data_IF_220804142945
#
_entry.id   IF_220804142945
#
_cell.length_a   1.000
_cell.length_b   1.000
_cell.length_c   1.000
_cell.angle_alpha   90.00
_cell.angle_beta   90.00
_cell.angle_gamma   90.00
#
_symmetry.space_group_name_H-M   'P 1'
#
loop_
_entity.id
_entity.type
_entity.pdbx_description
1 polymer ?
#
# COMPACT_ATOMS: atom_id res chain seq x y z
N UNK A 1 -31.65 -6.38 -23.53
CA UNK A 1 -31.90 -6.63 -21.96
C UNK A 1 -30.82 -5.95 -21.09
N UNK A 2 -31.26 -5.61 -19.90
CA UNK A 2 -30.88 -5.03 -18.54
C UNK A 2 -29.57 -5.87 -18.77
N UNK A 3 -28.66 -5.68 -18.41
CA UNK A 3 -27.15 -5.50 -17.53
C UNK A 3 -27.50 -6.51 -16.13
N UNK A 4 -26.75 -7.49 -16.01
CA UNK A 4 -26.76 -7.56 -14.48
C UNK A 4 -26.84 -6.58 -13.35
N UNK A 5 -27.41 -7.13 -12.50
CA UNK A 5 -27.29 -5.70 -11.35
C UNK A 5 -26.18 -6.09 -10.21
N UNK A 6 -25.49 -5.42 -9.48
CA UNK A 6 -24.50 -5.82 -8.87
C UNK A 6 -24.66 -5.32 -7.52
N UNK A 7 -24.63 -5.71 -6.22
CA UNK A 7 -24.63 -5.27 -5.15
C UNK A 7 -23.08 -5.47 -4.78
N UNK A 8 -22.73 -4.53 -3.66
CA UNK A 8 -21.65 -4.31 -2.88
C UNK A 8 -21.82 -4.20 -1.57
N UNK A 9 -21.61 -5.22 -0.64
CA UNK A 9 -22.25 -5.46 1.05
C UNK A 9 -20.39 -4.81 1.45
N UNK A 10 -20.80 -3.98 2.31
CA UNK A 10 -18.89 -3.28 2.45
C UNK A 10 -19.35 -1.68 1.84
N UNK A 11 -19.31 -0.78 2.63
CA UNK A 11 -18.91 0.66 1.54
C UNK A 11 -17.01 1.47 1.95
N UNK A 12 -16.34 0.14 2.16
CA UNK A 12 -15.00 0.81 2.37
C UNK A 12 -14.43 1.11 1.33
N UNK A 13 -13.31 1.59 1.19
CA UNK A 13 -12.10 1.71 -0.15
C UNK A 13 -12.29 0.67 -1.20
N UNK A 14 -11.95 -0.20 -0.43
CA UNK A 14 -12.60 -1.30 -1.65
C UNK A 14 -14.28 -1.47 -2.20
N UNK A 15 -15.11 -1.27 -1.38
CA UNK A 15 -16.57 -1.72 -1.95
C UNK A 15 -16.80 -0.04 -2.71
N UNK A 16 -16.69 0.74 -2.73
CA UNK A 16 -16.93 2.65 -3.20
C UNK A 16 -16.21 2.26 -4.33
N UNK A 17 -15.02 1.92 -4.38
CA UNK A 17 -13.98 2.10 -5.81
C UNK A 17 -14.82 1.02 -6.88
N UNK A 18 -14.49 -0.01 -6.28
CA UNK A 18 -15.59 -0.93 -7.33
C UNK A 18 -16.42 -1.20 -7.56
N UNK A 19 -17.45 -0.49 -6.84
CA UNK A 19 -18.91 0.04 -6.95
C UNK A 19 -18.89 1.31 -7.91
N UNK A 20 -18.34 2.46 -8.02
CA UNK A 20 -18.05 3.21 -8.88
C UNK A 20 -17.53 3.14 -9.71
N UNK A 21 -16.52 1.73 -9.94
CA UNK A 21 -16.20 1.28 -11.04
C UNK A 21 -17.08 0.52 -12.08
N UNK A 22 -17.89 -0.66 -10.95
CA UNK A 22 -19.09 -1.32 -11.80
C UNK A 22 -20.01 -0.10 -12.46
N UNK A 23 -20.41 0.98 -11.76
CA UNK A 23 -20.95 1.85 -12.47
C UNK A 23 -20.28 2.11 -13.88
N UNK A 24 -19.01 3.08 -13.81
CA UNK A 24 -18.85 3.39 -14.76
C UNK A 24 -19.14 2.28 -16.27
N UNK A 25 -18.88 0.99 -15.92
CA UNK A 25 -19.15 0.10 -16.94
C UNK A 25 -20.76 -0.09 -17.70
N UNK A 26 -21.67 0.87 -16.74
CA UNK A 26 -22.90 0.63 -17.20
C UNK A 26 -23.88 -0.09 -16.51
N UNK A 27 -23.48 -0.40 -15.46
CA UNK A 27 -24.12 -1.58 -14.52
C UNK A 27 -25.11 -0.42 -13.29
N UNK A 28 -26.30 -1.21 -13.01
CA UNK A 28 -26.83 -0.59 -12.03
C UNK A 28 -25.99 -1.61 -11.14
N UNK A 29 -26.03 -0.75 -9.54
CA UNK A 29 -25.48 -1.12 -8.49
C UNK A 29 -25.71 -0.59 -7.17
N UNK A 30 -26.20 -1.50 -5.92
CA UNK A 30 -26.95 -1.21 -4.78
C UNK A 30 -25.34 -1.98 -3.86
N UNK A 31 -24.84 0.04 -3.24
CA UNK A 31 -24.22 0.01 -2.18
C UNK A 31 -24.79 -0.66 -0.96
N UNK A 32 -24.24 -1.65 0.12
CA UNK A 32 -24.98 -2.20 1.70
C UNK A 32 -24.07 -1.61 2.59
N UNK A 33 -24.02 -0.99 3.77
CA UNK A 33 -23.51 -0.68 5.08
C UNK A 33 -24.39 -0.57 6.17
N UNK A 34 -24.05 -1.51 7.10
CA UNK A 34 -25.27 -1.80 8.17
C UNK A 34 -25.29 0.14 9.01
N UNK A 35 -24.57 0.64 9.10
CA UNK A 35 -24.48 2.22 9.46
C UNK A 35 -24.79 2.97 8.29
N UNK A 36 -26.41 3.25 8.79
CA UNK A 36 -27.15 4.43 7.91
C UNK A 36 -26.97 5.87 8.01
N UNK A 37 -26.13 6.27 9.04
CA UNK A 37 -25.59 7.63 8.58
C UNK A 37 -24.14 7.35 7.96
N UNK A 38 -23.47 6.52 8.11
CA UNK A 38 -22.67 6.38 6.86
C UNK A 38 -23.69 6.42 5.34
N UNK A 39 -24.26 5.53 5.15
CA UNK A 39 -24.86 5.47 3.87
C UNK A 39 -25.49 6.62 3.48
N UNK A 40 -26.02 7.63 4.49
CA UNK A 40 -26.75 8.77 4.17
C UNK A 40 -26.16 9.58 4.10
N UNK A 41 -24.31 9.63 4.76
CA UNK A 41 -23.83 10.91 3.89
C UNK A 41 -23.00 10.43 2.40
N UNK A 42 -23.08 9.29 2.09
CA UNK A 42 -22.22 8.19 0.57
C UNK A 42 -23.73 8.96 -0.21
N UNK A 43 -24.65 8.81 -0.15
CA UNK A 43 -26.02 9.13 -0.34
C UNK A 43 -26.19 10.58 -0.83
N UNK A 44 -25.99 11.47 -0.06
CA UNK A 44 -25.94 13.08 0.08
C UNK A 44 -24.28 13.30 -0.59
N UNK A 45 -23.33 12.35 -1.46
CA UNK A 45 -22.29 12.75 -2.24
C UNK A 45 -20.77 13.01 -1.17
N UNK A 46 -20.89 12.41 0.03
CA UNK A 46 -19.85 12.68 0.90
C UNK A 46 -19.29 11.29 1.42
N UNK A 47 -18.44 11.02 0.46
CA UNK A 47 -17.34 9.95 0.28
C UNK A 47 -16.55 9.51 1.47
N UNK A 48 -16.70 8.47 2.12
CA UNK A 48 -15.77 8.20 3.29
C UNK A 48 -14.17 8.04 2.70
N UNK A 49 -14.22 7.92 1.85
CA UNK A 49 -12.65 7.81 1.06
C UNK A 49 -12.17 8.84 0.10
N UNK A 50 -10.70 9.01 0.05
CA UNK A 50 -10.35 10.13 -0.85
C UNK A 50 -9.12 9.06 -1.87
N UNK A 51 -9.66 9.27 -3.02
CA UNK A 51 -8.84 8.52 -4.10
C UNK A 51 -9.03 9.86 -5.41
N UNK A 52 -8.13 9.83 -6.36
CA UNK A 52 -7.97 11.07 -7.32
C UNK A 52 -8.93 9.93 -8.58
N UNK A 53 -10.11 11.00 -9.10
CA UNK A 53 -10.88 11.33 -9.77
C UNK A 53 -12.21 10.31 -9.35
N UNK A 54 -12.20 10.15 -8.00
CA UNK A 54 -13.17 9.29 -7.67
C UNK A 54 -14.60 9.90 -7.58
N UNK A 55 -14.61 11.35 -6.94
CA UNK A 55 -15.84 12.40 -6.89
C UNK A 55 -16.16 12.39 -8.05
N UNK A 56 -15.47 12.71 -9.02
CA UNK A 56 -16.05 13.00 -10.64
C UNK A 56 -16.67 12.03 -11.13
N UNK A 57 -16.07 10.53 -10.80
CA UNK A 57 -16.86 9.94 -11.63
C UNK A 57 -17.86 8.49 -10.55
N UNK A 58 -17.88 8.98 -9.20
CA UNK A 58 -19.08 8.72 -8.51
C UNK A 58 -20.31 10.36 -9.10
N UNK A 59 -20.16 11.16 -9.35
CA UNK A 59 -21.29 12.54 -9.73
C UNK A 59 -21.32 11.66 -11.21
N UNK A 60 -20.60 11.65 -12.06
CA UNK A 60 -21.21 11.01 -13.42
C UNK A 60 -22.34 9.73 -13.41
N UNK A 61 -21.78 8.80 -12.74
CA UNK A 61 -22.72 7.68 -12.53
C UNK A 61 -23.81 7.69 -11.22
N UNK A 62 -23.97 8.56 -10.61
CA UNK A 62 -24.44 8.43 -9.60
C UNK A 62 -26.44 8.16 -9.64
N UNK A 63 -26.86 8.23 -11.21
CA UNK A 63 -28.02 7.81 -11.38
C UNK A 63 -28.12 6.15 -11.78
N UNK A 64 -26.64 5.45 -11.63
CA UNK A 64 -27.08 3.84 -11.51
C UNK A 64 -26.59 3.45 -10.37
N UNK A 65 -26.49 4.59 -9.17
CA UNK A 65 -25.89 3.96 -7.56
C UNK A 65 -27.06 4.20 -7.20
N UNK A 66 -27.45 3.00 -6.45
CA UNK A 66 -27.92 3.27 -4.99
C UNK A 66 -27.64 2.82 -3.46
N UNK A 67 -27.76 3.50 -2.78
CA UNK A 67 -27.29 3.10 -1.35
C UNK A 67 -28.27 3.04 -0.43
N UNK A 68 -28.13 1.34 0.36
CA UNK A 68 -29.01 1.02 1.57
C UNK A 68 -28.36 0.18 2.79
N UNK A 69 -29.13 0.90 3.92
CA UNK A 69 -29.20 0.12 5.08
C UNK A 69 -29.91 -1.10 5.31
N UNK A 70 -30.45 -1.19 4.93
CA UNK A 70 -31.39 -2.16 4.52
C UNK A 70 -30.98 -3.35 3.84
N UNK A 71 -30.95 -4.87 4.26
CA UNK A 71 -30.21 -5.86 3.39
C UNK A 71 -30.87 -6.38 2.73
N UNK A 72 -32.34 -5.79 2.35
CA UNK A 72 -33.09 -6.68 2.16
C UNK A 72 -33.20 -6.10 0.31
N UNK A 73 -32.63 -4.47 0.12
CA UNK A 73 -31.80 -3.85 -1.25
C UNK A 73 -31.27 -5.20 -2.18
N UNK A 74 -29.99 -6.12 -1.38
CA UNK A 74 -29.77 -6.94 -2.41
C UNK A 74 -30.54 -7.86 -2.94
N UNK A 75 -31.81 -8.18 -2.86
CA UNK A 75 -32.76 -9.09 -3.41
C UNK A 75 -32.99 -8.88 -4.51
N UNK A 76 -32.79 -7.27 -5.51
CA UNK A 76 -32.43 -7.32 -6.64
C UNK A 76 -31.18 -7.25 -7.38
N UNK A 77 -30.09 -8.11 -6.73
CA UNK A 77 -29.01 -8.25 -7.42
C UNK A 77 -28.46 -9.62 -8.00
N UNK A 78 -27.72 -9.80 -8.90
CA UNK A 78 -27.59 -11.11 -9.87
C UNK A 78 -26.27 -11.33 -9.30
N UNK A 79 -25.41 -10.58 -8.64
CA UNK A 79 -23.63 -10.79 -7.81
C UNK A 79 -23.72 -9.71 -6.99
N UNK A 80 -23.35 -10.39 -5.82
CA UNK A 80 -23.45 -9.76 -4.60
C UNK A 80 -21.92 -9.42 -4.17
N UNK A 81 -21.12 -8.62 -4.04
CA UNK A 81 -19.79 -8.95 -3.49
C UNK A 81 -19.83 -8.46 -1.93
N UNK A 82 -18.79 -9.16 -1.44
CA UNK A 82 -18.79 -9.06 0.27
C UNK A 82 -17.28 -7.88 0.49
N UNK A 83 -17.25 -6.81 0.78
CA UNK A 83 -16.00 -6.28 0.70
C UNK A 83 -16.10 -5.20 1.62
N UNK A 84 -15.58 -5.64 2.71
CA UNK A 84 -15.09 -5.11 3.95
C UNK A 84 -13.85 -5.36 4.29
N UNK A 85 -13.29 -4.35 5.26
CA UNK A 85 -12.18 -3.87 6.28
C UNK A 85 -11.94 -5.33 6.79
N UNK A 86 -10.45 -6.05 6.46
CA UNK A 86 -10.24 -6.89 7.26
C UNK A 86 -9.01 -6.32 8.61
N UNK A 87 -9.76 -6.28 9.94
CA UNK A 87 -8.12 -5.94 10.81
C UNK A 87 -7.60 -6.78 11.12
N UNK A 88 -6.04 -6.15 11.43
CA UNK A 88 -4.96 -7.42 11.21
C UNK A 88 -4.20 -6.52 12.70
N UNK A 89 -3.89 -7.55 13.34
CA UNK A 89 -2.92 -7.22 14.72
C UNK A 89 -1.52 -7.22 14.65
N UNK A 90 -0.67 -6.86 15.44
CA UNK A 90 1.02 -6.62 15.36
C UNK A 90 1.48 -7.85 14.76
N UNK A 91 0.88 -9.06 14.91
CA UNK A 91 1.63 -10.18 14.40
C UNK A 91 1.29 -11.02 12.73
N UNK A 92 0.65 -9.71 12.29
CA UNK A 92 0.08 -9.92 10.76
C UNK A 92 -1.29 -11.24 11.41
N UNK A 93 -1.91 -11.28 11.94
CA UNK A 93 -3.26 -12.00 12.45
C UNK A 93 -4.11 -11.65 11.66
N UNK A 94 -4.74 -11.87 10.96
CA UNK A 94 -6.42 -11.37 9.98
C UNK A 94 -7.26 -11.44 11.07
N UNK A 95 -8.32 -11.24 11.62
CA UNK A 95 -9.71 -11.20 12.19
C UNK A 95 -10.47 -10.82 11.06
N UNK A 96 -11.24 -12.14 10.95
CA UNK A 96 -12.23 -12.48 9.73
C UNK A 96 -13.65 -12.86 10.21
N UNK A 97 -14.06 -11.87 11.55
CA UNK A 97 -15.01 -11.88 12.13
C UNK A 97 -16.03 -11.22 11.44
N UNK A 98 -15.46 -9.81 10.57
CA UNK A 98 -16.27 -9.12 9.94
C UNK A 98 -16.63 -9.44 8.97
N UNK A 99 -15.81 -10.41 8.14
CA UNK A 99 -16.29 -10.97 6.70
C UNK A 99 -17.53 -12.26 6.69
N UNK A 100 -17.17 -12.78 8.09
CA UNK A 100 -18.25 -13.72 8.58
C UNK A 100 -19.43 -12.94 8.76
N UNK A 101 -19.44 -12.08 9.63
CA UNK A 101 -21.12 -11.35 9.87
C UNK A 101 -21.25 -10.67 8.76
N UNK A 102 -20.78 -10.46 7.79
CA UNK A 102 -21.55 -9.67 6.48
C UNK A 102 -21.96 -10.51 5.75
N UNK A 103 -21.44 -11.94 5.40
CA UNK A 103 -21.70 -12.87 4.71
C UNK A 103 -23.35 -13.50 5.31
N UNK A 104 -23.15 -13.12 6.80
CA UNK A 104 -24.34 -14.08 7.35
C UNK A 104 -25.63 -12.97 7.58
N UNK A 105 -25.06 -11.56 7.28
CA UNK A 105 -26.09 -10.89 7.10
C UNK A 105 -26.94 -10.72 5.89
N UNK A 106 -25.95 -10.86 4.44
CA UNK A 106 -26.52 -10.42 3.51
C UNK A 106 -26.94 -11.90 2.53
N UNK A 107 -26.62 -13.12 3.15
CA UNK A 107 -26.84 -14.17 2.37
C UNK A 107 -28.05 -14.36 2.49
N UNK A 108 -29.46 -14.05 3.62
CA UNK A 108 -30.57 -14.58 3.92
C UNK A 108 -31.40 -13.84 2.62
N UNK A 109 -30.77 -12.58 2.09
CA UNK A 109 -31.58 -11.53 1.33
C UNK A 109 -31.21 -11.72 -0.10
N UNK A 110 -30.43 -12.30 -0.76
CA UNK A 110 -30.05 -12.93 -1.94
C UNK A 110 -31.17 -13.82 -2.34
N UNK A 111 -31.30 -13.66 -3.86
CA UNK A 111 -32.04 -14.31 -4.36
C UNK A 111 -31.49 -15.53 -5.19
N UNK A 112 -31.98 -16.74 -5.11
CA UNK A 112 -32.08 -17.96 -4.89
C UNK A 112 -31.00 -18.44 -6.32
N UNK A 113 -30.77 -17.76 -7.35
CA UNK A 113 -29.56 -17.64 -8.32
C UNK A 113 -28.36 -16.35 -8.19
N UNK A 114 -28.44 -16.00 -7.00
CA UNK A 114 -27.59 -14.64 -6.93
C UNK A 114 -25.96 -15.43 -6.58
N UNK A 115 -25.11 -14.98 -7.07
CA UNK A 115 -23.84 -15.39 -6.94
C UNK A 115 -23.50 -14.30 -5.59
N UNK A 116 -22.81 -14.99 -4.86
CA UNK A 116 -21.66 -13.96 -3.80
C UNK A 116 -19.73 -14.26 -3.71
N UNK A 117 -19.73 -12.94 -3.91
CA UNK A 117 -18.21 -12.88 -4.59
C UNK A 117 -17.80 -12.55 -3.03
N UNK A 118 -16.85 -13.10 -2.33
CA UNK A 118 -15.60 -12.28 -1.48
C UNK A 118 -14.67 -11.94 -2.07
N UNK A 119 -14.28 -10.29 -1.80
CA UNK A 119 -13.83 -9.36 -2.50
C UNK A 119 -12.58 -9.20 -1.24
N UNK A 120 -12.76 -8.88 -0.52
CA UNK A 120 -12.21 -9.19 1.20
C UNK A 120 -10.41 -10.34 1.12
N UNK A 121 -8.96 -9.74 1.23
CA UNK A 121 -8.19 -10.66 1.24
C UNK A 121 -8.80 -11.82 2.94
N UNK A 122 -8.52 -12.93 2.43
CA UNK A 122 -8.77 -13.98 3.23
C UNK A 122 -7.82 -15.17 3.25
N UNK A 123 -7.13 -16.12 3.86
CA UNK A 123 -6.16 -16.71 4.06
C UNK A 123 -6.96 -18.18 2.73
N UNK A 124 -5.65 -19.30 2.25
CA UNK A 124 -5.93 -20.24 1.79
C UNK A 124 -6.93 -21.09 2.66
N UNK A 125 -8.24 -21.74 1.94
CA UNK A 125 -8.76 -22.73 2.21
C UNK A 125 -10.02 -21.66 2.92
N UNK A 126 -10.05 -20.29 2.97
CA UNK A 126 -11.50 -19.76 3.45
C UNK A 126 -12.90 -19.77 2.68
N UNK A 127 -13.01 -19.97 1.33
CA UNK A 127 -13.74 -19.78 0.51
C UNK A 127 -14.19 -21.06 0.44
N UNK A 128 -13.42 -22.41 0.48
CA UNK A 128 -14.00 -23.82 0.37
C UNK A 128 -14.13 -23.98 1.74
N UNK A 129 -14.51 -23.76 2.86
CA UNK A 129 -15.06 -23.92 4.15
C UNK A 129 -16.09 -23.04 4.57
N UNK A 130 -17.28 -22.35 3.45
CA UNK A 130 -17.95 -21.70 3.94
C UNK A 130 -19.47 -22.76 3.37
N UNK A 131 -20.51 -22.50 3.87
CA UNK A 131 -21.64 -23.03 3.74
C UNK A 131 -22.73 -22.66 2.41
N UNK A 132 -22.01 -22.16 1.44
CA UNK A 132 -22.75 -22.15 0.24
C UNK A 132 -22.46 -22.82 -0.91
N UNK A 133 -23.78 -22.79 -1.74
CA UNK A 133 -23.70 -24.02 -2.75
C UNK A 133 -21.98 -23.74 -3.76
N UNK A 134 -21.65 -24.25 -3.70
CA UNK A 134 -20.13 -24.29 -5.16
C UNK A 134 -20.57 -23.58 -6.08
N UNK A 135 -21.57 -23.74 -6.84
CA UNK A 135 -22.28 -22.45 -8.28
C UNK A 135 -22.35 -21.55 -7.43
N UNK A 136 -23.04 -21.20 -6.63
CA UNK A 136 -23.23 -19.64 -6.12
C UNK A 136 -21.85 -18.72 -4.81
N UNK A 137 -20.88 -19.52 -4.88
CA UNK A 137 -19.56 -19.04 -4.10
C UNK A 137 -18.81 -18.70 -5.00
N UNK A 138 -17.76 -17.42 -5.20
CA UNK A 138 -16.85 -16.76 -5.52
C UNK A 138 -15.58 -15.92 -4.81
N UNK A 139 -14.32 -16.23 -4.84
CA UNK A 139 -13.61 -15.57 -4.54
C UNK A 139 -13.44 -15.08 -5.96
N UNK A 140 -12.74 -13.39 -5.34
CA UNK A 140 -12.26 -12.45 -6.36
C UNK A 140 -10.93 -11.38 -6.09
N UNK A 141 -9.44 -11.62 -6.45
CA UNK A 141 -8.68 -10.97 -5.63
C UNK A 141 -8.47 -9.64 -6.05
N UNK A 142 -8.35 -8.77 -5.31
CA UNK A 142 -8.15 -7.16 -5.59
C UNK A 142 -7.37 -7.28 -5.59
N UNK A 143 -7.10 -6.46 -6.25
CA UNK A 143 -5.09 -5.59 -6.49
C UNK A 143 -5.44 -3.91 -6.56
N UNK A 144 -5.95 -3.36 -6.52
CA UNK A 144 -6.24 -1.82 -5.77
C UNK A 144 -5.06 -1.15 -5.12
N UNK A 145 -4.65 -0.41 -5.44
CA UNK A 145 -3.53 0.59 -5.00
C UNK A 145 -3.83 1.95 -4.35
N UNK A 146 -3.66 1.90 -3.68
CA UNK A 146 -4.17 3.80 -2.78
C UNK A 146 -3.61 4.72 -3.47
N UNK A 147 -4.16 5.41 -3.68
CA UNK A 147 -3.75 6.80 -5.08
C UNK A 147 -3.91 6.19 -6.35
N UNK A 148 -4.45 4.74 -6.71
CA UNK A 148 -4.89 4.39 -7.80
C UNK A 148 -5.96 3.70 -7.95
N UNK A 149 -6.60 3.65 -6.77
CA UNK A 149 -7.63 2.57 -7.23
C UNK A 149 -8.77 2.49 -7.91
N UNK A 150 -9.26 4.09 -8.31
CA UNK A 150 -10.54 4.52 -9.36
C UNK A 150 -9.48 3.61 -10.45
N UNK A 151 -8.76 3.81 -10.98
CA UNK A 151 -7.96 4.02 -12.08
C UNK A 151 -8.04 2.11 -12.24
N UNK A 152 -7.89 1.24 -11.15
CA UNK A 152 -7.74 -0.26 -11.24
C UNK A 152 -8.64 -0.25 -11.32
N UNK A 153 -9.69 -0.02 -10.68
CA UNK A 153 -11.61 -0.26 -10.50
C UNK A 153 -12.02 -0.61 -11.97
N UNK A 154 -11.55 0.81 -12.64
CA UNK A 154 -12.28 1.05 -13.84
C UNK A 154 -11.62 0.55 -14.78
N UNK A 155 -9.90 0.46 -15.02
CA UNK A 155 -9.28 -0.63 -16.12
C UNK A 155 -8.01 -1.36 -15.12
N UNK A 156 -8.32 -2.40 -14.79
CA UNK A 156 -7.80 -3.41 -14.19
C UNK A 156 -7.39 -4.76 -15.06
N UNK A 157 -5.93 -4.67 -14.99
CA UNK A 157 -4.88 -5.78 -15.86
C UNK A 157 -5.71 -7.23 -16.04
N UNK A 158 -6.37 -7.78 -15.44
CA UNK A 158 -6.92 -8.43 -15.11
C UNK A 158 -7.83 -9.24 -13.29
N UNK A 159 -8.34 -10.15 -14.29
CA UNK A 159 -9.78 -10.72 -12.51
C UNK A 159 -9.01 -12.10 -12.87
N UNK A 160 -8.85 -12.23 -11.11
CA UNK A 160 -8.52 -13.56 -10.87
C UNK A 160 -9.19 -13.89 -9.98
N UNK A 161 -10.02 -15.17 -10.38
CA UNK A 161 -11.67 -15.62 -9.48
C UNK A 161 -11.49 -16.87 -9.13
N UNK A 162 -11.39 -16.90 -7.99
CA UNK A 162 -11.23 -17.97 -7.32
C UNK A 162 -12.82 -19.07 -7.08
N UNK A 163 -12.78 -20.33 -7.59
CA UNK A 163 -14.08 -20.60 -8.20
C UNK A 163 -14.00 -22.92 -7.74
N UNK A 164 -15.03 -23.30 -7.26
CA UNK A 164 -15.05 -25.03 -6.88
C UNK A 164 -14.11 -25.75 -8.00
N UNK A 165 -14.68 -25.26 -8.84
CA UNK A 165 -14.21 -25.95 -10.68
C UNK A 165 -13.96 -24.86 -11.88
N UNK A 166 -12.69 -24.33 -11.69
CA UNK A 166 -12.44 -23.78 -12.69
C UNK A 166 -12.03 -24.40 -14.09
N UNK A 167 -12.50 -25.66 -14.77
CA UNK A 167 -12.76 -25.88 -15.87
C UNK A 167 -14.62 -25.66 -16.17
N UNK A 168 -15.57 -25.56 -14.93
CA UNK A 168 -16.41 -24.93 -15.12
C UNK A 168 -16.67 -23.54 -15.71
N UNK A 169 -17.46 -23.24 -16.52
CA UNK A 169 -17.88 -22.04 -17.43
C UNK A 169 -18.19 -21.24 -15.91
N UNK A 170 -17.86 -20.05 -16.31
CA UNK A 170 -18.71 -18.71 -15.31
C UNK A 170 -20.20 -18.83 -15.36
N UNK A 171 -20.67 -18.69 -14.45
CA UNK A 171 -22.20 -18.00 -14.73
C UNK A 171 -22.62 -17.00 -15.78
N UNK A 172 -23.52 -16.70 -16.67
CA UNK A 172 -23.53 -16.03 -17.57
C UNK A 172 -23.69 -14.15 -17.40
N UNK A 173 -24.30 -14.15 -16.09
CA UNK A 173 -24.49 -12.36 -15.48
C UNK A 173 -22.74 -12.64 -15.06
N UNK A 174 -21.97 -13.16 -14.33
CA UNK A 174 -21.08 -12.68 -13.70
C UNK A 174 -19.61 -12.67 -14.83
N UNK A 175 -20.08 -13.67 -15.67
CA UNK A 175 -19.10 -13.88 -17.07
C UNK A 175 -19.29 -12.53 -18.01
N UNK A 176 -20.73 -12.01 -18.08
CA UNK A 176 -21.24 -10.63 -18.74
C UNK A 176 -20.29 -9.39 -17.99
N UNK A 177 -20.05 -9.45 -16.72
CA UNK A 177 -19.93 -8.19 -16.11
C UNK A 177 -18.21 -8.26 -16.12
N UNK A 178 -18.17 -9.08 -15.90
CA UNK A 178 -16.52 -9.13 -15.57
C UNK A 178 -15.18 -9.14 -17.59
N UNK A 179 -16.28 -9.24 -18.10
CA UNK A 179 -16.07 -9.47 -19.65
C UNK A 179 -15.70 -7.61 -20.24
N UNK A 180 -17.05 -7.26 -19.62
CA UNK A 180 -17.26 -5.67 -19.28
C UNK A 180 -16.07 -4.66 -19.41
N UNK A 181 -15.06 -5.33 -18.56
CA UNK A 181 -13.63 -4.13 -18.47
C UNK A 181 -12.74 -4.36 -19.25
N UNK A 182 -12.62 -5.29 -20.19
CA UNK A 182 -12.16 -5.93 -21.64
C UNK A 182 -10.48 -6.46 -21.06
N UNK A 183 -10.17 -6.91 -19.61
CA UNK A 183 -9.30 -7.97 -19.23
C UNK A 183 -9.48 -9.25 -19.68
N UNK A 184 -8.09 -9.71 -19.21
CA UNK A 184 -8.27 -11.50 -18.87
C UNK A 184 -8.88 -11.85 -17.88
N UNK A 185 -9.52 -13.11 -18.23
CA UNK A 185 -10.16 -13.50 -16.81
C UNK A 185 -9.69 -14.82 -16.46
N UNK A 186 -9.37 -15.32 -15.23
CA UNK A 186 -8.29 -16.16 -14.93
C UNK A 186 -8.99 -16.96 -13.73
N UNK A 187 -10.19 -17.94 -13.94
CA UNK A 187 -10.35 -18.88 -13.49
C UNK A 187 -9.49 -19.86 -12.80
N UNK A 188 -9.36 -19.83 -11.11
CA UNK A 188 -8.97 -21.25 -10.53
C UNK A 188 -9.69 -21.32 -9.19
N UNK A 189 -9.19 -22.03 -8.61
CA UNK A 189 -9.43 -23.21 -7.33
C UNK A 189 -9.42 -21.74 -5.76
N UNK A 190 -10.16 -22.14 -5.43
CA UNK A 190 -10.30 -20.75 -4.57
C UNK A 190 -9.15 -20.81 -3.81
N UNK A 191 -8.61 -22.13 -2.94
CA UNK A 191 -7.07 -22.03 -2.69
C UNK A 191 -5.91 -21.45 -3.30
N UNK A 192 -5.94 -21.57 -4.67
CA UNK A 192 -5.02 -20.86 -5.15
C UNK A 192 -5.06 -19.35 -5.98
N UNK A 193 -6.81 -19.25 -5.66
CA UNK A 193 -6.81 -17.68 -5.40
C UNK A 193 -6.29 -16.98 -4.56
N UNK A 194 -6.82 -17.50 -3.33
CA UNK A 194 -6.49 -17.00 -2.39
C UNK A 194 -4.97 -16.76 -2.26
N UNK A 195 -4.26 -17.98 -2.42
CA UNK A 195 -2.60 -17.52 -2.32
C UNK A 195 -2.08 -16.75 -3.31
N UNK A 196 -3.11 -16.57 -4.54
CA UNK A 196 -1.87 -15.83 -5.87
C UNK A 196 -2.14 -14.60 -5.31
N UNK A 197 -2.95 -14.29 -4.30
CA UNK A 197 -2.95 -12.77 -3.38
C UNK A 197 -1.65 -12.70 -2.70
N UNK A 198 -1.47 -13.54 -2.24
CA UNK A 198 0.31 -13.57 -1.13
C UNK A 198 0.83 -13.81 -2.16
N UNK A 199 1.37 -14.64 -3.01
CA UNK A 199 2.29 -14.65 -4.10
C UNK A 199 2.45 -13.64 -4.41
N UNK A 200 1.57 -12.77 -5.23
CA UNK A 200 1.75 -11.35 -6.14
C UNK A 200 2.62 -10.58 -4.72
N UNK A 201 1.76 -10.59 -3.94
CA UNK A 201 2.80 -9.60 -2.71
C UNK A 201 4.01 -10.48 -2.03
N UNK A 202 3.99 -11.46 -1.98
CA UNK A 202 5.69 -12.25 -2.18
C UNK A 202 7.05 -11.90 -2.79
N UNK A 203 6.25 -11.74 -4.34
CA UNK A 203 7.40 -11.43 -5.34
C UNK A 203 6.89 -9.75 -5.42
N UNK A 204 6.20 -9.43 -5.23
CA UNK A 204 6.65 -7.44 -5.30
C UNK A 204 7.86 -7.66 -3.82
N UNK A 205 7.74 -7.98 -2.93
CA UNK A 205 8.62 -7.98 -1.50
C UNK A 205 10.24 -8.55 -2.35
N UNK A 206 10.05 -9.76 -2.59
CA UNK A 206 10.88 -10.28 -3.32
C UNK A 206 11.92 -9.38 -3.97
N UNK A 207 11.47 -8.59 -5.21
CA UNK A 207 12.06 -7.35 -6.26
C UNK A 207 12.64 -6.30 -5.14
N UNK A 208 11.45 -5.51 -4.34
CA UNK A 208 11.86 -5.15 -3.39
C UNK A 208 13.10 -5.31 -2.29
N UNK A 209 13.49 -6.44 -1.96
CA UNK A 209 14.47 -6.66 -0.68
C UNK A 209 15.72 -6.89 -1.73
N UNK A 210 15.55 -7.54 -2.91
CA UNK A 210 16.85 -7.94 -3.96
C UNK A 210 17.45 -6.30 -3.79
N UNK A 211 16.31 -5.23 -4.87
CA UNK A 211 17.04 -4.11 -4.86
C UNK A 211 17.71 -3.41 -4.01
N UNK A 212 16.84 -3.12 -2.62
CA UNK A 212 17.94 -2.51 -1.49
C UNK A 212 18.91 -3.28 -1.03
N UNK A 213 19.29 -4.79 -0.97
CA UNK A 213 20.25 -5.27 -0.89
C UNK A 213 21.36 -4.77 -1.71
N UNK A 214 20.96 -4.89 -3.49
CA UNK A 214 22.00 -4.55 -4.08
C UNK A 214 22.13 -3.21 -4.32
N UNK A 215 21.61 -2.37 -3.92
CA UNK A 215 21.84 -0.60 -3.80
C UNK A 215 22.41 -0.68 -2.71
N UNK A 216 22.29 -0.60 -1.98
CA UNK A 216 23.49 -1.08 -0.40
C UNK A 216 24.86 -1.23 -0.66
N UNK A 217 25.07 -2.12 -1.63
CA UNK A 217 26.21 -2.59 -1.99
C UNK A 217 26.48 -1.69 -3.13
N UNK A 218 26.30 -1.25 -3.64
CA UNK A 218 26.39 -0.03 -4.74
C UNK A 218 27.57 0.88 -4.40
N UNK A 219 27.04 1.58 -2.85
CA UNK A 219 27.72 2.70 -2.17
C UNK A 219 29.34 2.51 -1.63
N UNK A 220 29.02 0.93 -2.10
CA UNK A 220 30.97 0.72 -0.71
C UNK A 220 31.51 -0.09 -1.99
N UNK A 221 30.72 -0.42 -3.49
CA UNK A 221 31.93 -0.60 -4.68
C UNK A 221 31.98 0.46 -5.74
N UNK A 222 31.13 0.74 -5.80
CA UNK A 222 31.25 2.79 -6.19
C UNK A 222 30.20 2.56 -7.36
N UNK A 223 29.49 2.06 -7.28
CA UNK A 223 28.91 1.42 -8.19
C UNK A 223 27.15 2.48 -8.03
N UNK A 224 26.34 2.97 -9.23
CA UNK A 224 25.01 3.20 -9.19
C UNK A 224 24.04 2.35 -9.32
N UNK A 225 23.35 2.33 -8.58
CA UNK A 225 21.87 1.39 -8.67
C UNK A 225 21.21 2.01 -10.08
N UNK A 226 21.17 3.44 -9.94
CA UNK A 226 20.19 4.24 -11.23
C UNK A 226 20.95 3.67 -12.50
N UNK A 227 22.01 3.75 -12.89
CA UNK A 227 22.62 3.12 -13.93
C UNK A 227 22.25 1.43 -14.27
N UNK A 228 22.26 0.97 -13.37
CA UNK A 228 21.89 -0.63 -13.14
C UNK A 228 20.19 -1.15 -13.53
N UNK A 229 19.19 -0.26 -13.07
CA UNK A 229 18.02 -0.51 -12.34
C UNK A 229 17.52 -0.11 -13.75
N UNK A 230 17.94 0.83 -15.05
CA UNK A 230 17.22 0.68 -16.31
C UNK A 230 17.14 -0.55 -16.75
N UNK A 231 18.59 -1.02 -16.95
CA UNK A 231 19.33 -1.94 -17.88
C UNK A 231 17.76 -3.58 -17.79
N UNK A 232 17.87 -3.69 -16.32
CA UNK A 232 17.16 -4.74 -15.92
C UNK A 232 15.53 -4.69 -16.01
N UNK A 233 15.29 -3.87 -16.27
CA UNK A 233 14.12 -3.25 -16.77
C UNK A 233 13.73 -3.16 -18.35
N UNK A 234 14.71 -3.78 -19.01
CA UNK A 234 14.52 -3.93 -20.24
C UNK A 234 14.89 -5.58 -20.80
N UNK A 235 15.29 -6.00 -19.73
CA UNK A 235 14.93 -7.77 -19.57
C UNK A 235 13.81 -8.00 -19.44
N UNK A 236 12.93 -8.74 -20.99
CA UNK A 236 11.68 -9.45 -21.00
C UNK A 236 11.47 -10.04 -19.80
N UNK A 237 12.05 -11.10 -19.47
CA UNK A 237 12.26 -11.83 -17.87
C UNK A 237 11.93 -11.33 -17.01
N UNK A 238 12.76 -9.95 -16.68
CA UNK A 238 11.56 -8.55 -15.23
C UNK A 238 10.97 -8.05 -15.44
N UNK A 239 11.19 -7.67 -16.50
CA UNK A 239 9.91 -6.64 -17.20
C UNK A 239 10.24 -4.82 -16.76
N UNK A 240 9.41 -4.33 -17.69
CA UNK A 240 9.42 -2.59 -17.39
C UNK A 240 8.80 -2.30 -16.68
N UNK A 241 7.78 -2.77 -15.79
CA UNK A 241 6.90 -2.16 -14.50
C UNK A 241 7.71 -2.97 -13.22
N UNK A 242 8.85 -3.76 -13.46
CA UNK A 242 9.51 -4.12 -11.75
C UNK A 242 9.50 -3.18 -11.09
N UNK A 243 9.54 -3.16 -9.75
CA UNK A 243 9.63 -2.85 -8.72
C UNK A 243 11.73 -2.66 -8.25
N UNK A 244 12.02 -1.92 -8.60
CA UNK A 244 13.45 -1.69 -8.97
C UNK A 244 14.12 -0.58 -8.40
N UNK A 245 13.40 0.23 -7.78
CA UNK A 245 13.57 1.59 -6.51
C UNK A 245 13.57 0.77 -5.72
N UNK A 246 15.08 1.51 -4.78
CA UNK A 246 15.47 1.38 -3.58
C UNK A 246 14.62 1.82 -2.41
N UNK A 247 14.32 1.52 -1.30
CA UNK A 247 14.18 2.17 -0.66
C UNK A 247 14.50 1.60 1.22
N UNK A 248 13.66 1.99 1.90
CA UNK A 248 14.06 1.95 3.84
C UNK A 248 13.28 0.35 4.20
N UNK A 249 13.18 -0.42 3.63
CA UNK A 249 12.39 -1.58 3.29
C UNK A 249 10.89 -1.86 2.89
N UNK A 250 9.95 -2.89 3.92
CA UNK A 250 8.50 -3.19 3.88
C UNK A 250 7.92 -2.16 4.72
N UNK A 251 6.86 -1.14 4.40
CA UNK A 251 6.08 -0.58 5.17
C UNK A 251 4.71 -0.46 4.48
N UNK A 252 4.05 -0.08 5.67
CA UNK A 252 2.56 -0.46 5.69
C UNK A 252 2.37 -2.20 6.22
N UNK A 253 0.97 -1.89 6.23
CA UNK A 253 0.36 -3.70 7.08
C UNK A 253 0.25 -4.55 5.93
N UNK A 254 -0.18 -4.58 4.86
CA UNK A 254 -0.86 -5.72 3.91
C UNK A 254 0.16 -6.79 3.78
N UNK A 255 1.86 -5.76 3.20
CA UNK A 255 3.00 -6.93 2.71
C UNK A 255 3.00 -7.70 4.09
N UNK A 256 3.28 -7.02 5.18
CA UNK A 256 3.86 -7.93 6.13
C UNK A 256 3.53 -8.91 6.78
N UNK A 257 1.67 -8.47 6.78
CA UNK A 257 0.78 -9.38 6.96
C UNK A 257 0.54 -10.82 6.12
N UNK A 258 1.10 -10.33 4.95
CA UNK A 258 1.08 -11.47 4.16
C UNK A 258 2.41 -12.31 4.09
N UNK A 259 3.95 -11.95 4.43
CA UNK A 259 4.52 -12.64 4.60
C UNK A 259 4.78 -13.37 5.81
N UNK A 260 4.07 -12.91 6.94
CA UNK A 260 3.71 -13.40 8.88
C UNK A 260 2.45 -14.61 7.76
N UNK A 261 1.76 -14.34 6.69
CA UNK A 261 1.21 -15.93 6.83
C UNK A 261 1.47 -16.33 5.73
N UNK A 262 2.50 -16.50 5.22
CA UNK A 262 3.48 -17.75 4.48
C UNK A 262 3.73 -18.23 5.80
N UNK A 263 4.96 -17.33 6.27
CA UNK A 263 5.35 -17.71 7.87
C UNK A 263 4.35 -19.19 8.24
N UNK A 264 3.16 -18.82 9.11
CA UNK A 264 2.53 -19.63 9.44
C UNK A 264 1.94 -20.75 8.64
N UNK A 265 1.54 -20.28 7.66
CA UNK A 265 1.30 -21.46 6.73
C UNK A 265 2.42 -22.38 6.54
N UNK A 266 3.70 -22.30 6.32
CA UNK A 266 4.74 -23.61 6.58
C UNK A 266 4.85 -24.29 7.73
N UNK A 267 4.90 -23.46 8.87
CA UNK A 267 4.31 -24.36 10.80
C UNK A 267 3.44 -25.05 10.13
N UNK A 268 2.18 -24.93 9.66
CA UNK A 268 1.01 -25.37 9.92
C UNK A 268 1.37 -26.70 9.12
N UNK A 269 1.88 -26.61 7.56
CA UNK A 269 2.07 -27.60 6.88
C UNK A 269 3.53 -28.41 6.72
N UNK A 270 4.62 -28.04 7.79
CA UNK A 270 5.51 -28.77 8.05
C UNK A 270 6.54 -28.23 6.68
N UNK A 271 6.44 -27.04 6.20
CA UNK A 271 7.37 -26.73 5.20
C UNK A 271 7.93 -25.59 5.51
N UNK A 272 8.94 -25.33 4.61
CA UNK A 272 10.44 -24.20 4.69
C UNK A 272 9.47 -22.89 4.40
N UNK A 273 9.92 -21.73 5.16
CA UNK A 273 9.81 -20.66 4.86
C UNK A 273 11.06 -19.51 4.74
N UNK A 274 12.08 -20.29 5.03
CA UNK A 274 13.37 -19.64 5.20
C UNK A 274 13.89 -18.32 4.06
N UNK A 275 13.35 -18.24 3.16
CA UNK A 275 13.63 -17.45 1.84
C UNK A 275 12.26 -16.08 2.26
N UNK A 276 11.41 -16.05 3.12
CA UNK A 276 10.12 -15.51 3.50
C UNK A 276 10.34 -14.65 4.89
N UNK A 277 11.59 -15.53 5.35
CA UNK A 277 12.17 -15.36 6.56
C UNK A 277 13.03 -13.92 6.75
N UNK A 278 14.28 -14.54 5.78
CA UNK A 278 15.30 -13.47 5.02
C UNK A 278 14.33 -12.43 4.48
N UNK A 279 13.47 -12.50 3.74
CA UNK A 279 12.66 -10.57 3.46
C UNK A 279 12.28 -10.36 4.57
N UNK A 280 11.30 -10.58 5.49
CA UNK A 280 11.09 -10.16 6.79
C UNK A 280 12.84 -9.53 7.08
N UNK A 281 13.73 -9.99 7.60
CA UNK A 281 14.80 -10.15 8.09
C UNK A 281 15.86 -8.44 7.21
N UNK A 282 15.78 -8.65 5.90
CA UNK A 282 16.18 -7.35 5.12
C UNK A 282 15.70 -6.45 5.39
N UNK A 283 14.16 -6.64 5.20
CA UNK A 283 13.18 -5.14 5.61
C UNK A 283 13.60 -4.53 6.96
N UNK A 284 13.63 -5.39 8.04
CA UNK A 284 14.07 -4.88 9.27
C UNK A 284 15.43 -3.90 9.08
N UNK A 285 16.59 -4.95 8.50
CA UNK A 285 17.79 -4.55 7.96
C UNK A 285 18.03 -3.01 7.25
N UNK A 286 17.18 -3.26 6.52
CA UNK A 286 16.52 -1.95 5.05
C UNK A 286 15.94 -0.85 6.25
N UNK A 287 15.13 -0.62 6.82
CA UNK A 287 14.50 0.38 7.80
C UNK A 287 15.83 1.04 8.68
N UNK A 288 16.62 0.13 8.98
CA UNK A 288 17.59 0.67 9.79
C UNK A 288 18.83 1.41 8.62
N UNK A 289 19.07 1.31 7.92
CA UNK A 289 19.56 2.34 7.14
C UNK A 289 19.93 3.74 7.45
N UNK A 290 18.84 4.50 7.27
CA UNK A 290 19.43 6.08 7.62
C UNK A 290 20.06 6.22 9.47
N UNK A 291 19.07 5.17 9.99
CA UNK A 291 20.33 4.91 11.65
C UNK A 291 21.42 4.86 11.28
N UNK A 292 22.01 3.97 10.87
CA UNK A 292 23.55 3.63 10.05
C UNK A 292 24.06 4.53 9.93
N UNK A 293 23.52 5.28 8.32
CA UNK A 293 24.41 6.24 7.69
C UNK A 293 24.68 7.84 9.10
N UNK A 294 23.13 7.94 9.69
CA UNK A 294 23.76 8.72 10.92
C UNK A 294 24.66 9.08 12.02
N UNK A 295 25.02 7.43 11.89
CA UNK A 295 25.86 7.35 13.29
C UNK A 295 27.24 7.28 12.70
N UNK A 296 27.47 6.80 11.89
CA UNK A 296 28.76 7.11 10.72
C UNK A 296 29.01 8.41 10.46
N UNK A 297 28.39 8.69 10.42
CA UNK A 297 28.56 10.09 9.43
C UNK A 297 28.62 11.27 10.34
N UNK A 298 27.86 11.39 11.26
CA UNK A 298 27.41 12.54 12.18
C UNK A 298 27.71 11.72 13.85
N UNK A 299 26.96 11.08 14.22
CA UNK A 299 27.12 10.83 15.80
C UNK A 299 28.06 10.25 16.13
N UNK A 300 29.41 9.68 15.26
CA UNK A 300 30.74 9.25 15.72
C UNK A 300 31.57 10.36 15.68
N UNK A 301 31.38 11.85 15.12
CA UNK A 301 31.81 13.10 15.21
C UNK A 301 31.58 13.95 16.45
N UNK A 302 29.96 13.22 16.06
CA UNK A 302 29.62 14.98 17.38
C UNK A 302 28.52 14.33 18.13
N UNK A 303 28.57 14.16 19.62
CA UNK A 303 27.74 13.66 20.21
C UNK A 303 26.26 14.49 20.93
N UNK A 304 26.04 14.96 20.19
CA UNK A 304 25.21 15.80 20.95
C UNK A 304 24.33 16.65 19.51
N UNK A 305 24.36 16.59 18.43
CA UNK A 305 23.70 17.07 16.84
C UNK A 305 22.54 17.36 17.09
N UNK A 306 21.95 18.58 16.62
CA UNK A 306 20.44 18.98 16.32
C UNK A 306 20.15 18.36 15.03
N UNK A 307 19.29 17.51 14.93
CA UNK A 307 18.85 16.79 14.13
C UNK A 307 17.20 17.05 13.47
N UNK A 308 17.24 17.47 12.42
CA UNK A 308 15.89 17.91 11.62
C UNK A 308 15.43 16.25 10.81
N UNK A 309 14.11 15.96 10.75
CA UNK A 309 14.05 14.78 10.15
C UNK A 309 12.43 15.02 9.80
N UNK A 310 12.48 15.48 8.43
CA UNK A 310 11.49 15.36 7.63
C UNK A 310 10.65 13.99 6.86
N UNK A 311 9.43 13.96 7.62
CA UNK A 311 8.56 13.03 7.14
C UNK A 311 8.58 12.00 8.12
N UNK A 312 7.03 11.52 8.54
CA UNK A 312 6.31 10.90 9.86
C UNK A 312 5.58 9.75 8.78
N UNK A 313 5.21 10.09 8.00
CA UNK A 313 4.12 8.74 7.53
C UNK A 313 5.01 7.55 6.84
N UNK A 314 5.05 6.58 6.70
CA UNK A 314 5.43 5.65 6.11
C UNK A 314 5.36 5.58 4.60
N UNK A 315 5.31 6.38 3.56
CA UNK A 315 5.35 7.08 2.36
C UNK A 315 4.54 8.36 1.96
N UNK A 316 4.08 8.37 1.10
CA UNK A 316 3.72 10.00 0.49
C UNK A 316 2.38 9.67 0.28
N UNK A 317 1.64 10.80 0.12
CA UNK A 317 0.04 10.60 0.14
C UNK A 317 -0.87 10.05 1.29
N UNK A 318 -0.29 9.80 2.95
CA UNK A 318 -0.74 8.64 3.69
C UNK A 318 -0.87 9.36 5.11
N UNK A 319 -1.94 9.38 5.59
CA UNK A 319 -1.52 10.07 7.22
C UNK A 319 -0.98 8.88 8.18
N UNK A 320 -1.00 7.56 7.35
CA UNK A 320 -0.74 6.23 7.96
C UNK A 320 0.47 6.11 9.03
N UNK A 321 1.54 5.42 9.65
CA UNK A 321 2.46 5.37 10.29
C UNK A 321 2.49 3.88 10.65
N UNK A 322 1.94 3.18 9.98
CA UNK A 322 2.08 1.42 10.35
C UNK A 322 3.40 1.35 9.50
N UNK A 323 4.19 0.89 10.73
CA UNK A 323 5.76 0.33 10.34
C UNK A 323 6.38 1.50 9.58
N UNK A 324 6.32 2.42 10.14
CA UNK A 324 7.20 3.78 9.23
C UNK A 324 8.50 3.79 9.42
N UNK A 325 9.57 3.37 8.81
CA UNK A 325 11.37 3.66 9.21
C UNK A 325 11.52 5.06 9.31
N UNK A 326 10.86 6.32 9.30
CA UNK A 326 11.11 7.18 10.35
C UNK A 326 10.90 7.10 12.43
N UNK A 327 9.54 6.30 12.09
CA UNK A 327 9.21 6.11 13.75
C UNK A 327 10.67 5.30 14.32
N UNK A 328 10.90 4.01 13.58
CA UNK A 328 12.09 3.23 14.02
C UNK A 328 13.34 4.19 13.97
N UNK A 329 13.21 4.58 13.45
CA UNK A 329 14.55 5.81 13.21
C UNK A 329 14.38 6.79 14.64
N UNK A 330 13.68 7.49 14.81
CA UNK A 330 13.12 8.28 16.11
C UNK A 330 13.21 7.64 17.03
N UNK A 331 12.93 6.42 16.96
CA UNK A 331 12.87 5.76 18.98
C UNK A 331 14.58 5.55 18.95
N UNK A 332 15.50 5.70 18.01
CA UNK A 332 16.97 5.58 18.52
C UNK A 332 17.42 7.55 18.94
N UNK A 333 16.72 8.39 18.52
CA UNK A 333 16.85 9.37 18.88
C UNK A 333 16.30 10.31 20.20
N UNK A 334 15.72 9.42 21.05
CA UNK A 334 15.08 9.87 21.75
C UNK A 334 16.20 10.51 23.19
N UNK A 335 16.26 11.39 23.52
CA UNK A 335 17.06 12.15 24.59
C UNK A 335 18.36 13.27 23.45
N UNK A 336 17.84 12.88 22.07
CA UNK A 336 18.36 13.85 21.41
C UNK A 336 18.01 15.33 21.03
N UNK A 337 18.86 16.38 20.61
CA UNK A 337 18.31 17.78 20.23
C UNK A 337 17.11 17.15 18.46
N UNK A 338 16.11 17.28 18.34
CA UNK A 338 15.43 16.60 17.23
C UNK A 338 14.20 17.87 17.09
N UNK A 339 13.86 18.16 15.69
CA UNK A 339 12.95 18.82 15.11
C UNK A 339 12.24 17.67 13.81
N UNK A 340 11.01 17.91 13.87
CA UNK A 340 10.32 16.77 13.19
C UNK A 340 9.17 17.95 11.97
N UNK A 341 8.74 17.39 11.21
CA UNK A 341 7.99 17.75 10.10
C UNK A 341 7.47 17.15 8.95
N UNK A 342 6.35 17.13 9.10
CA UNK A 342 5.24 15.70 8.22
C UNK A 342 4.31 16.39 7.81
N UNK A 343 3.84 16.65 6.43
CA UNK A 343 3.09 17.78 5.86
C UNK A 343 1.50 16.87 6.43
N UNK A 344 0.88 16.08 6.90
CA UNK A 344 -0.17 15.13 7.05
C UNK A 344 -0.36 14.24 8.29
N UNK A 345 0.93 14.09 8.89
CA UNK A 345 1.30 13.41 10.33
C UNK A 345 1.73 14.36 11.41
N UNK A 346 0.59 14.37 11.96
CA UNK A 346 1.09 15.82 13.45
C UNK A 346 2.27 14.87 14.38
N UNK A 347 2.99 15.98 14.65
CA UNK A 347 4.17 15.36 14.91
C UNK A 347 3.92 15.28 17.18
N UNK A 348 2.79 15.11 17.40
CA UNK A 348 2.19 14.54 18.63
C UNK A 348 2.61 13.14 19.09
N UNK A 349 2.86 12.29 17.92
CA UNK A 349 3.32 10.91 17.71
C UNK A 349 4.26 10.56 18.23
N UNK A 350 5.69 11.32 18.28
CA UNK A 350 6.72 11.87 18.65
C UNK A 350 7.34 12.78 19.68
N UNK A 351 6.06 12.56 21.05
CA UNK A 351 6.17 13.82 22.13
C UNK A 351 8.15 14.21 22.79
N UNK A 352 8.82 14.02 22.25
CA UNK A 352 9.95 14.50 22.73
C UNK A 352 10.72 14.90 21.71
N UNK A 353 10.24 15.19 20.48
CA UNK A 353 10.78 16.06 19.21
C UNK A 353 10.12 17.36 19.01
N UNK A 354 10.66 18.49 19.21
CA UNK A 354 10.02 19.54 18.55
C UNK A 354 9.13 19.72 16.62
N UNK A 355 7.76 19.64 17.42
CA UNK A 355 7.16 19.62 16.08
C UNK A 355 7.30 20.58 15.61
N UNK A 356 7.76 21.05 13.97
CA UNK A 356 7.16 22.56 13.14
C UNK A 356 6.43 22.49 11.81
N UNK A 357 6.45 23.70 11.27
CA UNK A 357 5.31 23.90 10.39
C UNK A 357 5.41 23.43 8.93
N UNK A 358 7.40 23.85 8.51
CA UNK A 358 7.50 24.03 7.48
C UNK A 358 9.15 23.00 7.84
N UNK A 359 9.34 22.32 6.37
CA UNK A 359 10.65 21.73 6.06
C UNK A 359 11.74 22.59 6.78
N UNK A 360 11.74 24.04 5.99
CA UNK A 360 12.98 25.18 6.54
C UNK A 360 13.14 24.97 7.85
N UNK A 361 11.98 25.42 8.52
CA UNK A 361 11.78 25.49 9.73
C UNK A 361 12.41 24.45 11.20
N UNK A 362 12.19 23.40 10.24
CA UNK A 362 13.10 21.78 10.87
C UNK A 362 14.28 21.79 10.61
N UNK A 363 14.74 22.33 9.61
CA UNK A 363 15.82 22.40 9.33
C UNK A 363 17.10 23.38 9.56
N UNK A 364 16.30 24.53 10.71
CA UNK A 364 16.81 25.57 10.60
C UNK A 364 17.80 25.08 11.85
N UNK A 365 18.86 25.53 11.68
CA UNK A 365 20.35 25.12 13.32
C UNK A 365 20.45 24.42 12.76
N UNK A 366 20.32 22.90 12.37
CA UNK A 366 20.16 21.60 12.33
C UNK A 366 21.83 21.30 11.62
N UNK A 367 22.37 20.05 12.43
CA UNK A 367 23.50 19.86 11.80
C UNK A 367 23.17 18.61 11.08
N UNK A 368 22.30 18.32 10.63
CA UNK A 368 22.08 16.84 9.97
C UNK A 368 20.06 17.24 9.63
N UNK A 369 20.07 16.72 8.39
CA UNK A 369 18.58 16.88 7.94
C UNK A 369 18.73 15.57 7.16
N UNK A 370 17.50 15.09 7.82
CA UNK A 370 17.11 13.56 7.06
C UNK A 370 15.61 13.66 6.52
N UNK A 371 15.90 13.07 4.93
CA UNK A 371 14.39 13.12 4.31
C UNK A 371 14.13 11.26 4.56
N UNK A 372 13.17 11.37 5.14
CA UNK A 372 12.63 9.96 5.66
C UNK A 372 11.28 9.56 5.34
N UNK A 373 10.78 10.74 4.11
CA UNK A 373 9.50 10.25 3.70
C UNK A 373 9.44 10.78 2.53
N UNK A 374 9.16 10.17 1.58
CA UNK A 374 9.39 10.65 0.21
C UNK A 374 8.17 11.95 -0.95
N UNK A 375 7.63 12.54 0.58
CA UNK A 375 6.90 13.59 0.12
C UNK A 375 7.23 14.38 -1.20
N UNK A 376 6.20 14.72 -1.75
CA UNK A 376 6.43 15.82 -3.20
C UNK A 376 6.87 16.86 -2.74
N UNK A 377 6.52 17.69 -1.75
CA UNK A 377 6.98 18.62 -1.69
C UNK A 377 8.65 18.80 -0.73
N UNK A 378 9.20 17.98 -0.77
CA UNK A 378 10.09 17.78 -0.30
C UNK A 378 11.21 17.91 -1.23
N UNK A 379 10.78 17.27 -2.40
CA UNK A 379 11.67 17.44 -3.75
C UNK A 379 11.47 18.95 -4.34
N UNK A 380 11.03 19.68 -3.69
CA UNK A 380 10.89 21.25 -4.39
C UNK A 380 11.63 21.63 -3.30
N UNK A 381 12.77 21.68 -2.13
CA UNK A 381 13.35 22.26 -1.27
C UNK A 381 14.48 22.48 -2.14
N UNK A 382 15.15 23.65 -2.03
CA UNK A 382 16.30 24.28 -2.96
C UNK A 382 17.19 24.05 -2.34
N UNK A 383 18.47 23.54 -2.62
CA UNK A 383 19.54 22.89 -1.95
C UNK A 383 20.53 24.08 -1.11
N UNK A 384 20.15 25.28 -1.78
CA UNK A 384 21.07 26.24 -1.63
C UNK A 384 20.31 27.02 -0.06
N UNK A 385 18.62 27.13 -0.41
CA UNK A 385 18.07 27.72 0.76
C UNK A 385 18.34 26.55 2.07
N UNK A 386 18.06 25.16 2.03
CA UNK A 386 18.66 24.61 3.09
C UNK A 386 20.34 24.54 3.16
N UNK A 387 21.07 25.11 2.44
CA UNK A 387 22.44 25.01 3.20
C UNK A 387 22.39 26.58 3.85
N UNK A 388 21.58 27.95 3.60
CA UNK A 388 21.19 28.61 4.73
C UNK A 388 20.98 28.76 5.59
N UNK A 389 19.85 27.81 5.65
CA UNK A 389 19.36 27.57 7.11
C UNK A 389 19.68 26.56 7.95
N UNK A 390 20.70 25.80 7.17
CA UNK A 390 21.53 24.54 8.34
C UNK A 390 22.81 25.52 9.20
N UNK A 391 22.82 24.68 10.16
CA UNK A 391 24.40 24.70 10.86
C UNK A 391 25.78 23.71 10.71
N UNK A 392 25.02 22.46 10.03
CA UNK A 392 25.87 21.47 10.14
C UNK A 392 25.84 21.26 8.40
N UNK A 393 26.52 20.93 7.85
CA UNK A 393 26.69 20.28 6.32
C UNK A 393 25.78 18.80 5.69
N UNK A 394 25.28 18.38 6.64
CA UNK A 394 24.68 16.83 6.18
C UNK A 394 23.77 16.86 6.11
N UNK A 395 23.18 16.17 4.39
CA UNK A 395 21.44 15.79 4.38
C UNK A 395 22.14 14.11 3.75
N UNK A 396 20.75 13.74 4.73
CA UNK A 396 20.70 11.92 4.42
C UNK A 396 19.08 11.93 3.45
N UNK A 397 19.43 11.59 2.65
CA UNK A 397 18.35 11.43 1.62
C UNK A 397 18.38 10.05 0.91
N UNK A 398 18.21 8.97 2.16
CA UNK A 398 17.87 7.68 1.34
C UNK A 398 17.01 7.18 -0.03
N UNK A 399 16.00 8.68 -0.09
CA UNK A 399 14.99 8.13 -1.73
C UNK A 399 15.74 9.18 -2.98
N UNK A 400 16.42 9.68 -2.65
CA UNK A 400 16.78 10.42 -3.78
C UNK A 400 15.66 12.02 -4.22
N UNK A 401 15.33 12.38 -3.05
CA UNK A 401 14.33 13.63 -3.50
C UNK A 401 14.90 14.71 -4.10
N UNK A 402 15.84 14.66 -3.33
CA UNK A 402 17.45 16.23 -4.03
C UNK A 402 18.09 15.88 -4.89
N UNK A 403 18.40 16.99 -6.00
CA UNK A 403 19.31 16.66 -7.26
C UNK A 403 20.93 16.44 -6.60
N UNK A 404 21.56 15.66 -6.39
CA UNK A 404 22.66 15.11 -5.72
C UNK A 404 23.83 16.11 -6.12
N UNK A 405 24.00 16.70 -7.52
CA UNK A 405 24.62 17.79 -8.02
C UNK A 405 24.60 19.19 -7.27
N UNK A 406 23.39 19.37 -7.61
CA UNK A 406 22.87 20.80 -6.54
C UNK A 406 23.50 21.12 -4.67
N UNK A 407 23.00 19.72 -4.43
CA UNK A 407 23.37 19.85 -3.06
C UNK A 407 24.69 19.70 -2.93
N UNK A 408 25.81 19.05 -3.85
CA UNK A 408 26.76 19.17 -3.99
C UNK A 408 27.26 20.91 -3.64
N UNK A 409 26.73 21.38 -4.88
CA UNK A 409 27.33 22.35 -5.31
C UNK A 409 26.72 23.39 -4.28
N UNK A 410 25.62 23.12 -3.96
CA UNK A 410 25.38 24.12 -2.26
C UNK A 410 26.36 23.91 -1.02
N UNK A 411 26.95 22.91 -1.23
CA UNK A 411 28.48 22.83 -0.04
C UNK A 411 28.26 22.00 0.99
N UNK A 412 26.87 20.56 0.88
CA UNK A 412 26.78 20.02 1.62
C UNK A 412 27.05 18.87 1.00
N UNK A 413 26.67 18.09 2.23
CA UNK A 413 27.77 16.47 1.82
C UNK A 413 25.68 15.51 1.98
N UNK A 414 26.45 14.79 0.64
CA UNK A 414 24.85 13.74 0.28
C UNK A 414 24.80 12.36 0.68
N UNK A 415 24.42 11.73 1.21
CA UNK A 415 24.00 10.36 1.33
C UNK A 415 22.82 9.78 0.69
N UNK A 416 22.99 9.50 0.21
CA UNK A 416 21.57 8.63 -0.61
C UNK A 416 21.61 7.12 -0.67
N UNK A 417 20.90 6.21 -0.91
CA UNK A 417 20.91 4.81 -0.89
C UNK A 417 21.06 4.22 -1.85
N UNK A 418 22.34 3.10 -2.33
CA UNK A 418 22.24 2.72 -3.89
C UNK A 418 23.53 3.75 -4.65
N UNK A 419 24.04 4.70 -3.91
CA UNK A 419 25.25 5.55 -4.38
C UNK A 419 26.23 5.63 -3.43
N UNK A 420 27.76 5.64 -4.17
CA UNK A 420 28.52 6.56 -3.52
C UNK A 420 27.85 7.85 -2.77
N UNK A 421 28.64 8.32 -1.58
CA UNK A 421 27.81 9.21 -0.65
C UNK A 421 29.37 10.43 -1.52
N UNK A 422 28.38 11.46 -1.82
CA UNK A 422 28.84 12.96 -2.19
C UNK A 422 29.51 13.55 -1.53
N UNK A 423 30.78 13.48 -0.92
CA UNK A 423 30.89 14.53 -0.11
C UNK A 423 31.65 15.95 -0.67
N UNK A 424 31.72 17.12 0.22
CA UNK A 424 32.53 18.19 -0.55
C UNK A 424 33.72 17.84 -0.29
N UNK A 425 35.06 18.66 -0.77
CA UNK A 425 35.98 18.58 -0.36
C UNK A 425 36.57 19.11 0.78
N UNK A 426 37.18 18.55 1.91
CA UNK A 426 37.42 18.97 3.17
C UNK A 426 36.47 18.37 4.26
N UNK A 427 36.00 17.13 3.93
CA UNK A 427 35.29 16.96 5.07
C UNK A 427 36.35 15.64 5.78
#
# INVERSE_FOLDING_TARGET
>A
MSGPVIGYAGLTHLGICSGVGAASKGFDVVGFHNDADLVAAIDGGSLPVVEPDLDALFAANRGRLTFSADPASLAQCDIVYVAVDVPTDDDGASDLTPIDTMIDTVTPHLKDDAILVILCQVPPGYSRGRALTPDRLYYQVETLIFGRAVERATLPERFIIGCADPARPLPSSYRVFLEAFGCPLLPMRYESAELAKIAINCFLVASVSTTNTLAEMCERVGADWAEIAPSLRLDARIGPKAYLTPGLGISGGNLERDLATVCRLAVANDSDAGVIESYRGNSAYAKEWTWRTLERAVLAKQKTPKIAVLGLAYKENTHSTKNSPSLALLAHLEGQDVAVYDPVVSSDIVPFAKGLSTSLDAAAAADVVLLVTPWPEFREISPPDLAEVMAGKTVIDPYGLLDGDAVAAAGLDHYTLGVPARLIEGA
#
